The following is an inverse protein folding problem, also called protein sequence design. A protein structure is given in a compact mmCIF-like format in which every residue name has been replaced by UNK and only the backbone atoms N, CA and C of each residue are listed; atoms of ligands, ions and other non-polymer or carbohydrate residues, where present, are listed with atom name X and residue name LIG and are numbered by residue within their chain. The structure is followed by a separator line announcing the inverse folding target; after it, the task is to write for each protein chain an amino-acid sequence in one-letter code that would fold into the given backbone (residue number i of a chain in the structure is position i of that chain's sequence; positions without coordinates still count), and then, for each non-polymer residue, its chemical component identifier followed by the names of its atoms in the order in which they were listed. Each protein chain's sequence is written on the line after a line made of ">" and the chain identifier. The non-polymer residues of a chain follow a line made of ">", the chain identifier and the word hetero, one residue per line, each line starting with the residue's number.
data_IF_218878118882
#
_entry.id   IF_218878118882
#
_cell.length_a   1.000
_cell.length_b   1.000
_cell.length_c   1.000
_cell.angle_alpha   90.00
_cell.angle_beta   90.00
_cell.angle_gamma   90.00
#
_symmetry.space_group_name_H-M   'P 1'
#
loop_
_entity.id
_entity.type
_entity.pdbx_description
1 polymer ?
#
# COMPACT_ATOMS: atom_id res chain seq x y z
N UNK A 1 17.27 19.78 -9.56
CA UNK A 1 16.64 18.99 -10.90
C UNK A 1 14.70 18.24 -10.91
N UNK A 2 14.28 18.22 -12.05
CA UNK A 2 13.12 17.77 -12.38
C UNK A 2 12.53 16.38 -11.74
N UNK A 3 11.95 16.54 -10.91
CA UNK A 3 11.69 14.69 -10.33
C UNK A 3 10.26 14.80 -10.48
N UNK A 4 9.68 14.17 -10.64
CA UNK A 4 8.39 13.40 -10.53
C UNK A 4 7.60 12.51 -10.10
N UNK A 5 6.73 12.32 -9.58
CA UNK A 5 5.83 11.37 -8.93
C UNK A 5 5.01 10.36 -10.49
N UNK A 6 4.86 9.36 -10.07
CA UNK A 6 4.51 8.34 -10.32
C UNK A 6 3.51 7.39 -9.86
N UNK A 7 2.40 7.64 -10.56
CA UNK A 7 0.74 7.18 -9.48
C UNK A 7 1.14 5.63 -10.63
N UNK A 8 0.87 4.40 -9.87
CA UNK A 8 0.57 3.64 -10.63
C UNK A 8 -0.27 2.16 -10.09
N UNK A 9 -0.69 1.25 -10.56
CA UNK A 9 -1.69 0.28 -9.93
C UNK A 9 -0.66 -1.12 -10.22
N UNK A 10 -0.70 -1.79 -8.94
CA UNK A 10 -0.34 -3.33 -9.14
C UNK A 10 -1.36 -4.46 -8.90
N UNK A 11 -2.00 -4.70 -10.38
CA UNK A 11 -3.08 -5.91 -9.85
C UNK A 11 -2.73 -7.24 -10.68
N UNK A 12 -4.04 -7.78 -10.84
CA UNK A 12 -3.84 -9.32 -11.48
C UNK A 12 -2.28 -9.76 -11.20
N UNK A 13 -1.47 -10.67 -12.40
CA UNK A 13 -0.36 -11.47 -11.90
C UNK A 13 0.87 -10.56 -11.32
N UNK A 14 0.76 -9.21 -11.81
CA UNK A 14 1.76 -8.76 -10.65
C UNK A 14 1.44 -8.22 -9.24
N UNK A 15 1.00 -8.91 -8.71
CA UNK A 15 0.11 -8.34 -6.91
C UNK A 15 1.13 -9.19 -6.67
N UNK A 16 2.02 -10.53 -7.55
CA UNK A 16 2.83 -11.51 -6.58
C UNK A 16 4.35 -11.16 -6.83
N UNK A 17 4.49 -10.36 -7.49
CA UNK A 17 6.27 -9.28 -7.59
C UNK A 17 6.41 -8.79 -6.09
N UNK A 18 7.16 -9.44 -5.16
CA UNK A 18 8.03 -8.97 -4.37
C UNK A 18 8.42 -7.15 -4.61
N UNK A 19 8.61 -6.63 -3.35
CA UNK A 19 9.19 -4.91 -3.46
C UNK A 19 10.92 -5.16 -4.45
N UNK A 20 11.24 -6.28 -4.26
CA UNK A 20 12.70 -6.11 -4.94
C UNK A 20 12.45 -6.42 -6.44
N UNK A 21 11.83 -7.38 -6.65
CA UNK A 21 11.52 -7.28 -7.71
C UNK A 21 10.22 -6.44 -8.71
N UNK A 22 9.99 -5.73 -8.01
CA UNK A 22 9.13 -4.53 -8.69
C UNK A 22 9.92 -3.17 -9.01
N UNK A 23 11.21 -3.05 -7.69
CA UNK A 23 12.78 -2.22 -7.73
C UNK A 23 13.21 -2.55 -9.21
N UNK A 24 13.27 -4.09 -9.25
CA UNK A 24 14.50 -4.03 -10.74
C UNK A 24 13.53 -4.13 -11.71
N UNK A 25 12.21 -4.03 -11.73
CA UNK A 25 11.61 -4.15 -12.87
C UNK A 25 11.05 -2.88 -13.28
N UNK A 26 11.31 -1.41 -12.45
CA UNK A 26 11.12 -0.42 -12.64
C UNK A 26 12.53 0.33 -13.28
N UNK A 27 13.97 0.01 -12.54
CA UNK A 27 15.17 -0.15 -13.51
C UNK A 27 15.55 -0.29 -14.42
N UNK A 28 15.01 -1.75 -15.29
CA UNK A 28 14.94 -1.97 -16.16
C UNK A 28 13.82 -1.25 -17.15
N UNK A 29 12.47 -0.94 -16.79
CA UNK A 29 11.34 -0.15 -17.53
C UNK A 29 11.71 0.88 -17.83
N UNK A 30 12.75 1.72 -17.07
CA UNK A 30 12.97 3.42 -17.12
C UNK A 30 14.20 3.19 -18.09
N UNK A 31 15.26 2.40 -18.09
CA UNK A 31 16.41 2.17 -19.23
C UNK A 31 15.84 1.45 -20.42
N UNK A 32 14.75 0.77 -20.43
CA UNK A 32 14.35 0.24 -22.35
C UNK A 32 13.81 1.47 -22.76
N UNK A 33 12.46 2.18 -21.38
CA UNK A 33 11.77 3.37 -22.20
C UNK A 33 12.93 4.58 -22.21
N UNK A 34 13.86 4.49 -22.49
CA UNK A 34 15.48 5.35 -22.39
C UNK A 34 15.10 6.91 -22.10
N UNK A 35 14.44 6.94 -20.97
CA UNK A 35 14.41 8.17 -19.97
C UNK A 35 15.39 8.16 -19.39
N UNK A 36 15.72 9.87 -19.33
CA UNK A 36 16.94 10.07 -18.69
C UNK A 36 17.16 10.57 -17.16
N UNK A 37 16.62 9.73 -17.00
CA UNK A 37 16.72 9.17 -15.36
C UNK A 37 18.15 9.61 -14.83
N UNK A 38 18.14 10.20 -13.62
CA UNK A 38 19.56 10.20 -12.73
C UNK A 38 19.89 9.38 -12.20
N UNK A 39 20.94 9.06 -11.74
CA UNK A 39 21.94 7.18 -11.48
C UNK A 39 22.85 8.15 -10.35
N UNK A 40 22.81 7.16 -9.39
CA UNK A 40 23.49 7.32 -8.60
C UNK A 40 25.27 7.16 -8.76
N UNK A 41 25.89 7.83 -7.55
CA UNK A 41 27.37 8.17 -8.17
C UNK A 41 28.32 7.20 -7.82
N UNK A 42 28.02 6.59 -7.11
CA UNK A 42 28.71 4.91 -6.97
C UNK A 42 29.29 3.96 -8.04
N UNK A 43 29.85 2.59 -7.46
CA UNK A 43 30.52 1.71 -8.05
C UNK A 43 29.39 0.98 -9.22
N UNK A 44 28.60 1.18 -9.07
CA UNK A 44 27.10 0.18 -9.06
C UNK A 44 26.03 1.41 -9.45
N UNK A 45 26.07 2.65 -10.68
CA UNK A 45 24.96 3.29 -10.52
C UNK A 45 23.65 2.99 -10.99
N UNK A 46 22.65 3.16 -10.05
CA UNK A 46 21.50 2.65 -10.14
C UNK A 46 20.20 3.87 -10.31
N UNK A 47 19.23 3.85 -11.08
CA UNK A 47 18.33 5.01 -11.54
C UNK A 47 18.00 5.59 -10.11
N UNK A 48 17.74 6.68 -9.58
CA UNK A 48 17.12 7.47 -8.38
C UNK A 48 16.14 7.35 -8.62
N UNK A 49 15.85 6.44 -8.03
CA UNK A 49 13.84 6.20 -7.80
C UNK A 49 13.60 5.95 -6.39
N UNK A 50 12.47 5.84 -5.86
CA UNK A 50 12.34 6.03 -4.34
C UNK A 50 10.31 5.46 -4.37
N UNK A 51 10.50 4.55 -3.57
CA UNK A 51 9.04 4.25 -3.50
C UNK A 51 8.12 4.98 -2.21
N UNK A 52 7.35 5.12 -2.44
CA UNK A 52 6.55 5.76 -1.07
C UNK A 52 6.51 4.68 0.54
N UNK A 53 5.76 3.32 -0.18
CA UNK A 53 5.96 2.28 0.66
C UNK A 53 5.95 1.11 -0.11
N UNK A 54 6.60 0.18 0.56
CA UNK A 54 6.24 -1.73 -0.40
C UNK A 54 4.79 -1.67 -0.02
N UNK A 55 4.25 -2.67 -1.02
CA UNK A 55 3.00 -3.37 -1.25
C UNK A 55 3.42 -4.79 -0.66
N UNK A 56 2.89 -5.62 0.15
CA UNK A 56 2.61 -7.15 0.67
C UNK A 56 2.31 -7.56 -0.59
N UNK A 57 2.95 -8.95 -0.83
CA UNK A 57 3.07 -10.04 -1.70
C UNK A 57 1.62 -10.70 -1.57
N UNK A 58 1.06 -10.22 -2.48
CA UNK A 58 -0.42 -11.30 -3.20
C UNK A 58 -1.64 -10.25 -3.15
N UNK A 59 -1.51 -8.61 -2.28
CA UNK A 59 -1.96 -7.58 -2.17
C UNK A 59 -1.79 -7.01 -3.85
N UNK A 60 -3.30 -6.29 -3.82
CA UNK A 60 -3.47 -5.25 -5.00
C UNK A 60 -3.24 -4.29 -4.78
N UNK A 61 -2.84 -2.77 -5.52
CA UNK A 61 -3.69 -1.58 -5.15
C UNK A 61 -3.57 -0.62 -6.78
N UNK A 62 -4.10 0.29 -6.52
CA UNK A 62 -4.78 1.69 -7.55
C UNK A 62 -4.01 2.76 -7.14
N UNK A 63 -3.32 2.85 -6.09
CA UNK A 63 -2.81 3.95 -5.16
C UNK A 63 -1.41 4.26 -4.68
N UNK A 64 -0.42 3.35 -5.23
CA UNK A 64 1.01 3.42 -5.31
C UNK A 64 1.87 4.02 -6.02
N UNK A 65 2.48 4.96 -5.47
CA UNK A 65 3.62 6.15 -5.70
C UNK A 65 4.98 5.58 -5.88
N UNK A 66 5.62 6.34 -6.92
CA UNK A 66 7.40 6.21 -6.85
C UNK A 66 7.57 7.55 -7.29
N UNK A 67 8.49 8.01 -6.61
CA UNK A 67 9.54 8.84 -7.31
C UNK A 67 10.62 9.08 -7.66
N UNK A 68 10.76 9.69 -9.28
CA UNK A 68 12.00 9.57 -9.65
C UNK A 68 12.77 11.20 -10.14
N UNK A 69 13.98 11.09 -10.20
CA UNK A 69 14.48 12.32 -10.68
C UNK A 69 15.43 12.03 -11.88
N UNK A 70 14.63 13.14 -12.58
CA UNK A 70 15.42 13.18 -14.24
C UNK A 70 16.47 14.49 -14.10
N UNK A 71 17.39 13.91 -15.29
CA UNK A 71 18.40 14.64 -16.17
C UNK A 71 17.94 16.08 -16.70
N UNK A 72 16.66 15.68 -17.72
CA UNK A 72 16.43 17.12 -18.14
C UNK A 72 14.77 16.54 -18.51
N UNK A 73 14.31 17.90 -17.96
CA UNK A 73 12.44 17.66 -18.50
C UNK A 73 11.69 17.17 -19.52
N UNK A 74 11.16 16.67 -19.40
CA UNK A 74 10.05 15.92 -20.21
C UNK A 74 8.34 15.92 -19.79
N UNK A 75 8.03 15.86 -20.85
CA UNK A 75 6.66 15.83 -20.75
C UNK A 75 5.97 15.03 -20.16
N UNK A 76 5.14 15.53 -19.19
CA UNK A 76 4.67 14.35 -17.86
C UNK A 76 3.95 12.92 -18.70
N UNK A 77 3.08 13.74 -19.70
CA UNK A 77 2.63 12.21 -20.86
C UNK A 77 3.33 11.41 -21.11
N UNK A 78 4.45 11.79 -22.04
CA UNK A 78 5.28 11.74 -22.71
C UNK A 78 6.08 10.75 -21.93
N UNK A 79 6.41 10.78 -20.48
CA UNK A 79 7.20 10.40 -19.67
C UNK A 79 6.22 8.70 -19.17
N UNK A 80 4.79 9.13 -19.13
CA UNK A 80 4.16 8.42 -18.62
C UNK A 80 4.05 7.19 -20.13
N UNK A 81 3.66 7.51 -21.09
CA UNK A 81 3.46 6.38 -21.76
C UNK A 81 4.89 5.84 -22.32
N UNK A 82 6.05 6.23 -22.34
CA UNK A 82 7.54 5.46 -22.37
C UNK A 82 7.27 4.62 -21.61
N UNK A 83 7.05 4.65 -20.74
CA UNK A 83 6.89 4.05 -19.63
C UNK A 83 5.47 2.92 -19.16
N UNK A 84 4.89 3.39 -19.40
CA UNK A 84 3.68 2.25 -19.98
C UNK A 84 4.41 1.29 -20.34
N UNK A 85 4.73 1.77 -21.98
CA UNK A 85 5.09 0.81 -22.97
C UNK A 85 5.96 -0.48 -22.60
N UNK A 86 6.61 -0.02 -21.28
CA UNK A 86 7.59 -1.25 -20.83
C UNK A 86 7.41 -1.95 -19.48
N UNK A 87 6.04 -1.28 -19.22
CA UNK A 87 5.29 -2.38 -17.94
C UNK A 87 4.64 -4.02 -18.67
N UNK A 88 5.05 -4.91 -17.67
CA UNK A 88 4.00 -6.07 -17.90
C UNK A 88 2.66 -6.21 -17.46
N UNK A 89 1.94 -6.86 -17.57
CA UNK A 89 0.42 -6.84 -17.34
C UNK A 89 0.77 -6.85 -16.11
N UNK A 90 -1.01 -6.40 -15.45
CA UNK A 90 -0.72 -6.35 -13.68
C UNK A 90 -0.26 -4.74 -13.46
N UNK A 91 0.41 -4.22 -14.20
CA UNK A 91 1.33 -3.06 -13.89
C UNK A 91 1.30 -1.61 -14.94
N UNK A 92 0.27 -1.30 -14.33
CA UNK A 92 0.10 0.36 -15.42
C UNK A 92 0.22 1.47 -14.36
N UNK A 93 1.25 2.38 -15.26
CA UNK A 93 1.61 3.93 -15.18
C UNK A 93 0.49 4.54 -15.36
N UNK A 94 -0.80 5.03 -13.94
CA UNK A 94 -1.95 5.47 -14.15
C UNK A 94 -1.69 7.26 -14.16
N UNK A 95 -0.62 7.90 -13.62
CA UNK A 95 -0.47 9.27 -13.83
C UNK A 95 1.14 9.52 -13.65
N UNK A 96 2.00 10.40 -14.41
CA UNK A 96 2.89 11.25 -13.85
C UNK A 96 2.80 12.62 -13.66
N UNK A 97 3.36 13.35 -12.32
CA UNK A 97 3.12 14.65 -12.31
C UNK A 97 4.51 14.99 -11.68
N UNK A 98 5.16 16.41 -12.18
CA UNK A 98 6.07 16.91 -11.95
C UNK A 98 5.98 16.46 -10.16
N UNK A 99 6.84 16.45 -9.23
CA UNK A 99 7.39 16.55 -7.73
C UNK A 99 7.64 17.85 -7.37
N UNK A 100 7.13 18.67 -6.39
CA UNK A 100 7.28 19.53 -5.94
C UNK A 100 8.42 19.66 -4.91
N UNK A 101 9.92 20.66 -5.51
CA UNK A 101 10.89 20.28 -5.12
C UNK A 101 11.66 20.56 -3.88
N UNK A 102 10.90 20.73 -3.39
CA UNK A 102 10.54 21.11 -1.58
C UNK A 102 9.88 19.85 -0.83
N UNK A 103 10.33 19.36 0.26
CA UNK A 103 9.99 18.94 1.20
C UNK A 103 10.23 17.65 1.44
N UNK A 104 9.75 16.52 2.45
CA UNK A 104 10.02 15.43 2.74
C UNK A 104 10.23 14.25 1.60
N UNK A 105 11.01 13.49 1.74
CA UNK A 105 10.84 12.70 1.03
C UNK A 105 9.67 11.81 0.51
N UNK A 106 9.03 11.12 -0.08
CA UNK A 106 8.07 10.35 -0.51
C UNK A 106 7.50 9.11 0.05
N UNK A 107 8.45 8.75 0.83
CA UNK A 107 8.23 7.83 1.89
C UNK A 107 7.70 8.01 3.31
N UNK A 108 8.17 9.56 3.71
CA UNK A 108 8.32 10.03 5.29
C UNK A 108 6.93 11.17 5.37
N UNK A 109 6.00 11.03 3.80
CA UNK A 109 4.91 11.92 4.10
C UNK A 109 3.96 10.67 3.71
N UNK A 110 3.86 9.52 3.59
CA UNK A 110 3.37 8.16 4.10
C UNK A 110 2.94 8.17 5.55
N UNK A 111 1.66 8.77 6.04
CA UNK A 111 0.95 8.61 7.31
C UNK A 111 0.33 7.24 7.52
N UNK A 112 -0.60 7.08 6.48
CA UNK A 112 -1.73 6.13 6.28
C UNK A 112 -1.67 5.68 4.95
N UNK A 113 -3.05 4.40 4.78
CA UNK A 113 -3.33 3.33 4.00
C UNK A 113 -4.73 3.52 3.81
N UNK A 114 -5.30 3.68 2.62
CA UNK A 114 -6.81 3.39 2.79
C UNK A 114 -6.69 2.09 2.06
N UNK A 115 -7.53 0.66 2.66
CA UNK A 115 -7.61 0.02 2.28
C UNK A 115 -9.31 -0.89 2.18
N UNK A 116 -9.34 -1.56 1.29
CA UNK A 116 -10.40 -2.50 1.22
C UNK A 116 -10.19 -4.09 1.41
N UNK A 117 -10.62 -5.03 2.33
CA UNK A 117 -10.17 -6.60 2.37
C UNK A 117 -11.35 -7.20 2.31
N UNK A 118 -11.43 -8.38 1.62
CA UNK A 118 -12.39 -9.35 1.28
C UNK A 118 -11.79 -10.73 2.31
N UNK A 119 -12.53 -11.30 3.28
CA UNK A 119 -12.64 -12.24 3.73
C UNK A 119 -13.63 -13.55 4.05
N UNK A 120 -13.49 -14.85 3.07
CA UNK A 120 -14.25 -15.70 3.54
C UNK A 120 -14.45 -16.25 4.79
N UNK A 121 -15.81 -17.00 4.89
CA UNK A 121 -15.93 -18.37 5.91
C UNK A 121 -16.86 -19.38 5.32
N UNK A 122 -16.59 -20.46 5.81
CA UNK A 122 -17.25 -21.67 5.15
C UNK A 122 -18.33 -21.59 6.13
N UNK A 123 -18.79 -20.92 7.07
CA UNK A 123 -20.02 -21.15 7.82
C UNK A 123 -21.27 -20.36 7.07
N UNK A 124 -21.47 -20.25 6.13
CA UNK A 124 -22.06 -19.20 5.23
C UNK A 124 -22.30 -18.12 5.19
N UNK A 125 -23.57 -17.40 5.14
CA UNK A 125 -23.72 -15.70 5.11
C UNK A 125 -23.82 -15.51 7.06
N UNK A 126 -22.71 -14.25 6.87
CA UNK A 126 -22.68 -13.63 7.29
C UNK A 126 -23.39 -12.22 7.37
N UNK A 127 -24.27 -11.90 8.93
CA UNK A 127 -25.09 -10.94 9.03
C UNK A 127 -24.55 -9.45 9.47
N UNK A 128 -24.75 -8.41 8.53
CA UNK A 128 -24.05 -7.32 9.16
C UNK A 128 -24.05 -7.11 10.67
N UNK A 129 -25.07 -7.19 11.50
CA UNK A 129 -24.92 -7.24 12.75
C UNK A 129 -23.63 -7.92 13.70
N UNK A 130 -23.45 -8.88 12.90
CA UNK A 130 -22.20 -9.88 14.01
C UNK A 130 -20.87 -9.28 13.09
N UNK A 131 -20.87 -8.53 12.15
CA UNK A 131 -19.75 -8.22 11.57
C UNK A 131 -19.55 -6.41 12.55
N UNK A 132 -20.65 -5.59 12.62
CA UNK A 132 -20.48 -4.61 13.25
C UNK A 132 -20.16 -4.82 14.75
N UNK A 133 -20.81 -5.51 15.39
CA UNK A 133 -20.31 -5.84 16.69
C UNK A 133 -18.73 -6.72 16.89
N UNK A 134 -18.42 -7.38 15.79
CA UNK A 134 -17.20 -7.54 15.91
C UNK A 134 -16.28 -6.27 15.67
N UNK A 135 -16.34 -5.61 14.67
CA UNK A 135 -15.75 -4.44 14.61
C UNK A 135 -16.02 -3.43 15.96
N UNK A 136 -16.66 -3.20 16.45
CA UNK A 136 -17.42 -2.46 17.76
C UNK A 136 -15.95 -2.83 18.71
N UNK A 137 -16.47 -4.38 19.41
CA UNK A 137 -15.21 -4.82 20.01
C UNK A 137 -14.15 -4.80 19.57
N UNK A 138 -13.44 -5.29 18.25
CA UNK A 138 -12.05 -4.49 17.87
C UNK A 138 -11.75 -3.04 18.18
N UNK A 139 -12.27 -2.21 17.81
CA UNK A 139 -12.39 -0.31 18.07
C UNK A 139 -12.63 -0.19 19.73
N UNK A 140 -13.21 -0.57 20.49
CA UNK A 140 -13.29 -0.57 22.08
C UNK A 140 -12.00 -1.15 23.02
N UNK A 141 -11.76 -2.26 22.22
CA UNK A 141 -10.57 -2.55 23.05
C UNK A 141 -9.57 -1.52 23.37
N UNK A 142 -8.90 -1.38 24.38
CA UNK A 142 -7.45 -0.46 24.55
C UNK A 142 -6.19 -0.58 24.24
N UNK A 143 -6.17 -2.36 23.60
CA UNK A 143 -5.23 -2.59 23.45
C UNK A 143 -5.42 -4.10 22.56
N UNK A 144 -4.42 -3.86 20.87
CA UNK A 144 -4.72 -5.00 20.40
C UNK A 144 -3.42 -5.61 19.47
N UNK A 145 -2.48 -6.47 20.68
CA UNK A 145 -1.38 -6.91 20.71
C UNK A 145 -1.53 -8.05 19.16
N UNK A 146 -0.07 -7.69 18.43
CA UNK A 146 -0.04 -8.63 17.21
C UNK A 146 1.52 -9.62 17.44
N UNK A 147 1.85 -10.66 17.01
CA UNK A 147 3.17 -11.06 17.61
C UNK A 147 3.61 -10.80 15.65
N UNK A 148 4.62 -10.47 15.34
CA UNK A 148 5.68 -10.38 14.34
C UNK A 148 7.40 -11.32 14.71
N UNK A 149 7.02 -12.56 13.86
CA UNK A 149 8.37 -12.91 13.66
C UNK A 149 8.96 -12.13 12.49
N UNK A 150 10.48 -12.13 13.36
CA UNK A 150 11.86 -11.63 12.34
C UNK A 150 13.09 -12.32 12.30
N UNK A 151 14.12 -12.61 11.60
CA UNK A 151 15.76 -12.98 11.99
C UNK A 151 16.11 -12.69 13.00
N UNK A 152 15.78 -11.92 14.01
CA UNK A 152 15.90 -11.54 15.02
C UNK A 152 15.21 -12.08 16.28
N UNK A 153 14.17 -12.57 15.95
CA UNK A 153 13.30 -13.11 17.45
C UNK A 153 11.72 -12.20 16.89
N UNK A 154 10.86 -12.79 18.07
CA UNK A 154 9.21 -12.62 17.86
C UNK A 154 9.01 -11.18 19.06
N UNK A 155 8.50 -10.46 18.01
CA UNK A 155 8.33 -8.96 19.14
C UNK A 155 6.55 -8.63 18.83
N UNK A 156 6.05 -8.39 19.86
CA UNK A 156 4.76 -7.76 19.87
C UNK A 156 5.04 -6.21 19.76
N UNK A 157 4.17 -6.14 19.08
CA UNK A 157 3.07 -4.82 18.87
C UNK A 157 2.19 -4.46 18.79
N UNK A 158 1.33 -3.64 19.53
CA UNK A 158 0.26 -3.36 19.90
C UNK A 158 -0.10 -2.15 18.23
N UNK A 159 -1.12 -2.51 17.64
CA UNK A 159 -1.28 -1.98 16.48
C UNK A 159 -2.81 -1.34 16.89
N UNK A 160 -3.53 -1.53 17.83
CA UNK A 160 -5.36 -0.21 17.92
C UNK A 160 -4.54 0.79 18.09
N UNK A 161 -3.69 1.81 18.57
CA UNK A 161 -3.12 3.07 18.25
C UNK A 161 -3.19 3.55 16.41
N UNK A 162 -3.12 2.29 15.91
CA UNK A 162 -2.84 2.26 13.93
C UNK A 162 -4.26 2.36 13.23
N UNK A 163 -5.29 1.78 13.71
CA UNK A 163 -7.07 1.32 13.28
C UNK A 163 -7.65 3.18 13.84
N UNK A 164 -7.57 3.71 12.70
CA UNK A 164 -8.09 4.99 12.39
C UNK A 164 -9.35 4.71 12.05
N UNK A 165 -9.57 4.23 11.11
CA UNK A 165 -11.49 3.85 10.57
C UNK A 165 -10.91 2.32 10.01
N UNK A 166 -12.59 1.82 10.48
CA UNK A 166 -12.53 0.46 9.96
C UNK A 166 -14.28 0.33 10.05
N UNK A 167 -14.90 -0.06 8.64
CA UNK A 167 -15.94 -0.49 8.84
C UNK A 167 -16.41 -1.77 8.11
N UNK A 168 -17.25 -2.20 7.68
CA UNK A 168 -17.13 -3.88 7.11
C UNK A 168 -19.44 -4.55 6.57
N UNK A 169 -19.03 -4.66 6.32
CA UNK A 169 -20.38 -5.62 6.01
C UNK A 169 -20.29 -6.89 5.68
N UNK A 170 -21.27 -7.86 5.96
CA UNK A 170 -21.81 -8.98 6.06
C UNK A 170 -22.11 -9.62 4.64
N UNK A 171 -21.71 -10.41 3.62
CA UNK A 171 -21.44 -11.12 2.66
C UNK A 171 -21.91 -12.49 2.54
N UNK A 172 -22.66 -12.90 1.70
CA UNK A 172 -23.02 -14.63 0.94
C UNK A 172 -21.48 -15.33 1.42
N UNK A 173 -21.33 -16.04 2.25
CA UNK A 173 -19.62 -16.22 2.56
C UNK A 173 -18.70 -15.69 2.83
N UNK A 174 -19.30 -14.56 3.16
CA UNK A 174 -17.84 -13.61 3.74
C UNK A 174 -18.01 -12.25 4.29
N UNK A 175 -17.06 -11.23 4.32
CA UNK A 175 -16.83 -9.83 5.23
C UNK A 175 -16.24 -9.39 4.30
N UNK A 176 -16.75 -8.04 3.80
CA UNK A 176 -16.28 -6.83 3.13
C UNK A 176 -15.64 -5.85 4.24
N UNK A 177 -14.62 -5.42 3.95
CA UNK A 177 -14.03 -4.56 5.12
C UNK A 177 -13.62 -3.31 4.45
N UNK A 178 -13.91 -1.99 4.50
CA UNK A 178 -12.89 -1.02 4.14
C UNK A 178 -12.40 -0.45 5.57
N UNK A 179 -11.17 0.06 5.92
CA UNK A 179 -10.40 0.20 6.70
C UNK A 179 -9.32 1.45 6.68
N UNK A 180 -8.96 2.26 7.27
CA UNK A 180 -7.90 3.18 7.32
C UNK A 180 -6.84 3.28 8.29
N UNK A 181 -6.00 2.55 8.10
CA UNK A 181 -4.32 2.28 8.94
C UNK A 181 -3.20 3.17 9.06
N UNK A 182 -2.65 2.61 10.03
CA UNK A 182 -0.84 3.11 10.08
C UNK A 182 -0.19 2.41 9.12
N UNK A 183 0.62 3.68 8.21
CA UNK A 183 1.36 3.29 7.77
C UNK A 183 2.91 3.75 7.72
N UNK A 184 2.86 4.86 8.18
CA UNK A 184 4.18 5.51 8.47
C UNK A 184 5.37 4.59 9.27
N UNK A 185 6.94 5.06 9.41
CA UNK A 185 7.58 4.35 10.11
C UNK A 185 7.67 4.20 11.44
N UNK A 186 7.11 5.11 12.34
CA UNK A 186 6.58 4.43 13.63
C UNK A 186 5.94 3.65 13.98
N UNK A 187 4.58 3.34 13.04
CA UNK A 187 3.70 2.66 13.48
C UNK A 187 2.88 2.06 12.11
N UNK A 188 2.79 1.22 11.55
CA UNK A 188 2.56 0.04 10.53
C UNK A 188 1.80 -0.69 11.12
N UNK A 189 0.23 -0.88 10.59
CA UNK A 189 -0.03 -1.79 10.74
C UNK A 189 -0.48 -2.76 9.25
N UNK A 190 -1.01 -3.79 9.55
CA UNK A 190 -1.22 -4.65 8.16
C UNK A 190 -2.37 -5.21 8.32
N UNK A 191 -3.60 -5.21 7.46
CA UNK A 191 -4.36 -5.29 6.96
C UNK A 191 -5.17 -6.69 7.79
N UNK A 192 -4.34 -7.89 7.13
CA UNK A 192 -4.07 -9.27 7.69
C UNK A 192 -4.15 -9.19 9.36
N UNK A 193 -3.62 -8.33 10.48
CA UNK A 193 -3.31 -8.21 11.48
C UNK A 193 -4.96 -7.66 12.35
N UNK A 194 -5.52 -6.47 11.78
CA UNK A 194 -7.02 -6.39 11.78
C UNK A 194 -7.80 -7.74 11.46
N UNK A 195 -8.18 -8.10 10.48
CA UNK A 195 -8.55 -9.25 10.45
C UNK A 195 -8.71 -10.47 11.11
N UNK A 196 -6.94 -10.77 11.86
CA UNK A 196 -7.15 -11.90 12.75
C UNK A 196 -7.47 -10.82 14.27
N UNK A 197 -7.58 -10.28 14.55
CA UNK A 197 -8.34 -9.47 15.43
C UNK A 197 -9.70 -9.33 15.28
N UNK A 198 -10.37 -9.35 14.40
CA UNK A 198 -11.61 -9.39 14.25
C UNK A 198 -12.22 -10.97 14.07
N UNK A 199 -12.10 -11.67 13.30
CA UNK A 199 -12.02 -13.05 13.16
C UNK A 199 -12.12 -13.45 14.64
N UNK A 200 -11.25 -13.67 15.75
CA UNK A 200 -11.08 -14.20 16.75
C UNK A 200 -12.23 -12.89 18.00
N UNK A 201 -12.30 -11.74 17.73
CA UNK A 201 -13.36 -11.22 18.90
C UNK A 201 -14.44 -11.25 18.49
N UNK A 202 -15.01 -11.30 16.85
CA UNK A 202 -16.34 -11.56 16.86
C UNK A 202 -16.51 -13.08 16.74
N UNK A 203 -15.73 -13.82 17.00
CA UNK A 203 -16.11 -15.47 16.70
C UNK A 203 -16.53 -15.49 15.03
N UNK A 204 -16.18 -15.18 14.63
CA UNK A 204 -15.97 -15.86 13.19
C UNK A 204 -15.11 -16.45 12.64
N UNK A 205 -15.38 -17.22 11.78
CA UNK A 205 -14.35 -18.21 11.23
C UNK A 205 -14.04 -17.68 9.99
N UNK A 206 -13.46 -16.29 9.42
CA UNK A 206 -12.77 -15.22 8.88
C UNK A 206 -11.41 -16.26 8.41
N UNK A 207 -11.45 -15.82 7.11
CA UNK A 207 -9.57 -15.92 6.67
C UNK A 207 -9.90 -15.15 5.46
N UNK A 208 -8.54 -14.22 5.40
CA UNK A 208 -8.51 -12.75 4.50
C UNK A 208 -7.99 -13.33 2.95
N UNK A 209 -8.58 -13.41 1.97
CA UNK A 209 -8.86 -13.91 0.97
C UNK A 209 -8.23 -13.23 -0.21
N UNK A 210 -8.38 -11.38 -0.04
CA UNK A 210 -7.85 -10.62 -0.74
C UNK A 210 -7.54 -9.03 0.06
N UNK A 211 -6.61 -8.61 -0.47
CA UNK A 211 -6.19 -6.97 0.19
C UNK A 211 -6.28 -6.05 -1.34
N UNK A 212 -6.27 -4.91 -0.88
CA UNK A 212 -6.50 -3.88 -1.78
C UNK A 212 -6.51 -2.70 -1.47
N UNK A 213 -5.36 -2.17 -1.47
CA UNK A 213 -4.51 -0.83 -1.10
C UNK A 213 -5.42 0.40 -1.89
N UNK A 214 -6.30 1.40 -1.48
CA UNK A 214 -6.80 1.90 -2.28
C UNK A 214 -5.88 3.24 -2.64
N UNK A 215 -5.98 3.59 -1.76
CA UNK A 215 -4.57 4.87 -1.54
C UNK A 215 -3.49 4.86 -0.09
N UNK A 216 -2.09 5.42 -0.42
CA UNK A 216 -1.64 5.74 0.64
C UNK A 216 -1.93 7.34 0.88
N UNK A 217 -1.99 7.75 1.96
CA UNK A 217 -2.46 8.81 3.00
C UNK A 217 -1.82 10.02 3.54
N UNK A 218 -1.60 11.07 3.81
CA UNK A 218 -1.07 12.10 4.13
C UNK A 218 -2.23 12.35 4.98
N UNK A 219 -1.72 13.24 6.70
CA UNK A 219 -2.36 13.95 7.02
C UNK A 219 -2.79 15.63 7.06
N UNK A 220 -3.31 16.50 6.52
CA UNK A 220 -2.76 17.59 6.92
C UNK A 220 -4.74 18.42 7.76
N UNK A 221 -3.96 19.08 8.99
CA UNK A 221 -5.23 19.59 9.69
C UNK A 221 -6.47 18.40 10.16
N UNK A 222 -5.73 17.41 10.42
CA UNK A 222 -6.13 16.24 10.89
C UNK A 222 -7.42 15.56 9.53
N UNK A 223 -7.25 15.71 8.35
CA UNK A 223 -8.43 15.21 7.79
C UNK A 223 -7.03 14.20 6.41
N UNK A 224 -7.65 12.75 6.68
CA UNK A 224 -7.12 11.88 5.50
C UNK A 224 -7.27 12.51 3.81
N UNK A 225 -6.04 13.10 3.41
CA UNK A 225 -6.35 13.13 2.19
C UNK A 225 -4.83 11.85 1.28
N UNK A 226 -5.53 11.21 0.61
CA UNK A 226 -4.56 10.15 -0.94
C UNK A 226 -3.24 11.43 -1.09
N UNK A 227 -2.01 10.62 -0.85
CA UNK A 227 -0.55 11.15 -1.63
C UNK A 227 -0.36 10.86 -2.68
N UNK A 228 -0.01 11.80 -3.27
CA UNK A 228 0.14 11.88 -4.89
C UNK A 228 -1.19 12.07 -6.14
#
# INVERSE_FOLDING_TARGET
>A
MPSYIVKYAKVGPARFLSHLELVRLFERALRRAQLPVKYSQGYNPRPAISFAAPLEVGASSEGELMQMEMVTFGRPGEVRERLQAQMPEGLEVLQVVPAAQEGRSLMARVEGAAWRVWLQTAAGAVEDKSVREAIDRVLAAASLPVERTTPKGTKVKDIRPGIYELRGEGQSGGVSLEMVLAAGSRLHVRPEEVCQQLAARGDLPLKAVRSHRLALLTREREQWLPLG
#
